data_IF_971132268362
#
_entry.id   IF_971132268362
#
_cell.length_a   1.000
_cell.length_b   1.000
_cell.length_c   1.000
_cell.angle_alpha   90.00
_cell.angle_beta   90.00
_cell.angle_gamma   90.00
#
_symmetry.space_group_name_H-M   'P 1'
#
loop_
_entity.id
_entity.type
_entity.pdbx_description
1 polymer ?
#
# COMPACT_ATOMS: atom_id res chain seq x y z
N UNK A 1 -6.54 4.23 -16.18
CA UNK A 1 -8.07 4.62 -15.73
C UNK A 1 -8.17 5.60 -14.47
N UNK A 2 -7.49 5.39 -13.46
CA UNK A 2 -7.82 6.46 -12.44
C UNK A 2 -7.77 7.88 -13.16
N UNK A 3 -6.51 8.10 -13.54
CA UNK A 3 -6.64 9.40 -14.74
C UNK A 3 -8.04 9.84 -15.39
N UNK A 4 -8.56 8.89 -15.82
CA UNK A 4 -10.08 9.06 -16.47
C UNK A 4 -10.93 9.01 -16.02
N UNK A 5 -10.84 8.22 -14.42
CA UNK A 5 -11.88 8.80 -13.05
C UNK A 5 -11.40 10.02 -13.09
N UNK A 6 -10.60 11.28 -13.02
CA UNK A 6 -10.46 12.76 -12.73
C UNK A 6 -9.61 12.56 -11.41
N UNK A 7 -9.09 11.49 -11.00
CA UNK A 7 -8.26 11.74 -9.90
C UNK A 7 -6.89 12.06 -10.35
N UNK A 8 -5.96 12.19 -9.14
CA UNK A 8 -5.21 13.35 -9.59
C UNK A 8 -3.75 12.19 -9.61
N UNK A 9 -3.88 11.32 -10.42
CA UNK A 9 -2.88 10.69 -11.26
C UNK A 9 -2.58 11.21 -12.69
N UNK A 10 -0.81 10.67 -12.87
CA UNK A 10 -0.46 11.11 -14.50
C UNK A 10 -0.87 11.14 -15.55
N UNK A 11 -1.26 11.79 -16.64
CA UNK A 11 -1.85 11.63 -17.41
C UNK A 11 -1.20 10.57 -18.48
N UNK A 12 -1.87 9.47 -18.86
CA UNK A 12 -1.20 8.40 -19.64
C UNK A 12 -1.11 8.58 -21.05
N UNK A 13 0.07 8.90 -21.34
CA UNK A 13 0.15 9.59 -22.98
C UNK A 13 0.85 8.11 -23.85
N UNK A 14 0.82 7.09 -23.83
CA UNK A 14 1.64 5.82 -24.53
C UNK A 14 1.73 5.01 -23.67
N UNK A 15 1.85 3.71 -23.96
CA UNK A 15 1.94 2.57 -23.44
C UNK A 15 2.97 1.61 -25.10
N UNK A 16 3.69 0.98 -24.41
CA UNK A 16 4.57 -0.07 -25.60
C UNK A 16 4.42 -1.57 -24.86
N UNK A 17 4.07 -2.20 -25.56
CA UNK A 17 4.21 -3.69 -24.76
C UNK A 17 5.09 -4.62 -25.37
N UNK A 18 5.82 -4.24 -25.96
CA UNK A 18 6.57 -4.18 -26.64
C UNK A 18 8.44 -4.61 -26.37
N UNK A 19 9.50 -5.61 -26.09
CA UNK A 19 10.50 -5.07 -25.64
C UNK A 19 11.83 -4.80 -26.55
N UNK A 20 11.22 -4.50 -27.79
CA UNK A 20 11.76 -4.08 -28.94
C UNK A 20 12.69 -2.85 -28.28
N UNK A 21 12.32 -2.23 -27.88
CA UNK A 21 13.30 -0.37 -27.84
C UNK A 21 13.64 -0.27 -26.71
N UNK A 22 13.46 -1.19 -25.55
CA UNK A 22 14.44 -0.44 -23.76
C UNK A 22 14.17 -2.21 -23.56
N UNK A 23 13.91 -3.62 -23.97
CA UNK A 23 14.48 -4.27 -23.77
C UNK A 23 13.28 -4.81 -22.76
N UNK A 24 12.37 -4.33 -22.13
CA UNK A 24 10.90 -4.34 -21.94
C UNK A 24 9.85 -3.60 -21.95
N UNK A 25 8.21 -3.67 -21.81
CA UNK A 25 7.43 -2.89 -21.91
C UNK A 25 7.71 -1.54 -20.72
N UNK A 26 7.13 -0.46 -21.58
CA UNK A 26 6.77 0.82 -20.68
C UNK A 26 5.67 1.54 -20.97
N UNK A 27 5.97 2.41 -19.88
CA UNK A 27 4.39 3.38 -20.19
C UNK A 27 5.12 4.66 -20.42
N UNK A 28 4.29 5.76 -20.59
CA UNK A 28 4.96 7.57 -20.50
C UNK A 28 3.73 7.71 -20.33
N UNK A 29 4.31 8.69 -19.23
CA UNK A 29 3.17 9.81 -19.16
C UNK A 29 3.56 11.58 -18.52
N UNK A 30 2.71 12.25 -18.82
CA UNK A 30 2.96 14.04 -18.93
C UNK A 30 3.98 13.57 -17.15
N UNK A 31 5.11 14.52 -17.64
CA UNK A 31 5.74 14.99 -16.45
C UNK A 31 4.87 15.68 -15.80
N UNK A 32 4.96 15.58 -14.15
CA UNK A 32 4.24 16.62 -13.57
C UNK A 32 5.32 17.57 -12.40
N UNK A 33 5.13 18.81 -12.12
CA UNK A 33 6.20 19.34 -10.84
C UNK A 33 5.50 19.61 -9.36
N UNK A 34 6.17 19.36 -8.73
CA UNK A 34 5.68 19.17 -7.79
C UNK A 34 7.04 19.44 -7.02
N UNK A 35 6.49 19.31 -5.21
CA UNK A 35 7.67 18.58 -4.25
C UNK A 35 7.04 17.30 -3.79
N UNK A 36 7.80 16.58 -3.20
CA UNK A 36 7.60 15.24 -2.81
C UNK A 36 7.82 15.77 -0.99
N UNK A 37 6.38 14.87 -0.38
CA UNK A 37 6.18 15.87 1.03
C UNK A 37 6.76 15.21 2.22
N UNK A 38 7.28 14.09 1.90
CA UNK A 38 8.03 12.47 2.42
C UNK A 38 8.34 11.84 1.68
N UNK A 39 8.93 10.60 3.14
CA UNK A 39 9.54 9.56 2.78
C UNK A 39 8.19 7.94 2.95
N UNK A 40 8.53 6.74 2.98
CA UNK A 40 8.13 5.92 3.32
C UNK A 40 7.66 5.53 4.78
N UNK A 41 8.41 6.42 5.73
CA UNK A 41 7.48 6.44 6.86
C UNK A 41 7.00 7.47 7.76
N UNK A 42 6.44 8.16 6.13
CA UNK A 42 5.98 9.28 6.86
C UNK A 42 5.98 11.13 5.88
N UNK A 43 5.54 11.56 6.85
CA UNK A 43 5.50 13.23 6.27
C UNK A 43 6.87 14.30 6.46
N UNK A 44 7.26 14.95 5.59
CA UNK A 44 8.70 15.94 6.59
C UNK A 44 7.40 16.94 7.20
N UNK A 45 8.72 17.38 8.27
CA UNK A 45 8.03 17.83 9.26
C UNK A 45 7.12 19.51 9.47
N UNK A 46 7.38 19.53 8.24
CA UNK A 46 6.68 20.97 7.68
C UNK A 46 5.60 20.49 6.84
N UNK A 47 5.22 19.74 6.93
CA UNK A 47 3.92 19.31 5.70
C UNK A 47 2.40 19.85 6.65
N UNK A 48 1.80 20.79 6.09
CA UNK A 48 0.37 20.91 6.45
C UNK A 48 -0.20 19.90 6.76
N UNK A 49 -1.73 20.11 7.57
CA UNK A 49 -2.65 19.35 8.08
C UNK A 49 -3.14 18.97 6.21
N UNK A 50 -3.63 20.17 6.13
CA UNK A 50 -4.28 20.45 4.66
C UNK A 50 -3.81 19.09 3.54
N UNK A 51 -2.81 18.75 3.37
CA UNK A 51 -2.30 17.81 2.63
C UNK A 51 -2.52 16.35 3.05
N UNK A 52 -2.93 15.91 4.59
CA UNK A 52 -3.88 15.16 5.47
C UNK A 52 -4.99 15.16 4.72
N UNK A 53 -5.76 16.17 4.81
CA UNK A 53 -7.22 16.48 4.43
C UNK A 53 -7.63 16.11 3.15
N UNK A 54 -6.08 16.83 2.00
CA UNK A 54 -6.73 16.39 0.34
C UNK A 54 -6.00 15.11 0.53
N UNK A 55 -5.63 14.04 1.01
CA UNK A 55 -5.27 12.97 0.71
C UNK A 55 -6.53 11.87 1.46
N UNK A 56 -6.78 12.11 2.68
CA UNK A 56 -8.49 12.00 2.86
C UNK A 56 -9.27 11.88 1.91
N UNK A 57 -9.89 13.02 1.32
CA UNK A 57 -10.11 13.41 -0.02
C UNK A 57 -9.82 12.47 -0.89
N UNK A 58 -9.21 12.30 -1.07
CA UNK A 58 -8.53 11.68 -2.62
C UNK A 58 -8.90 9.99 -2.22
N UNK A 59 -8.53 9.36 -1.48
CA UNK A 59 -9.14 7.93 -0.81
C UNK A 59 -10.25 7.39 -0.88
N UNK A 60 -11.27 8.44 -0.17
CA UNK A 60 -12.69 8.98 -0.50
C UNK A 60 -13.61 8.55 -1.97
N UNK A 61 -12.39 9.13 -2.71
CA UNK A 61 -13.20 9.37 -4.53
C UNK A 61 -12.34 7.91 -4.54
N UNK A 62 -11.07 7.25 -4.69
CA UNK A 62 -10.38 6.28 -5.36
C UNK A 62 -11.37 5.28 -4.64
N UNK A 63 -11.84 5.05 -3.52
CA UNK A 63 -12.27 3.72 -2.93
C UNK A 63 -14.05 4.20 -3.79
N UNK A 64 -14.17 4.64 -4.58
CA UNK A 64 -15.64 4.50 -5.14
C UNK A 64 -15.66 4.54 -6.65
N UNK A 65 -14.30 4.00 -7.27
CA UNK A 65 -14.10 3.80 -8.88
C UNK A 65 -14.65 2.84 -8.91
N UNK A 66 -15.40 2.73 -9.68
CA UNK A 66 -16.01 1.33 -10.11
C UNK A 66 -14.68 0.21 -10.82
N UNK A 67 -14.58 -0.88 -10.19
CA UNK A 67 -13.60 -1.61 -10.69
C UNK A 67 -14.39 -2.94 -11.80
N UNK A 68 -15.65 -2.82 -12.42
CA UNK A 68 -16.13 -4.31 -12.66
C UNK A 68 -15.31 -4.23 -13.82
N UNK A 69 -14.93 -3.37 -15.03
CA UNK A 69 -14.32 -3.23 -15.92
C UNK A 69 -12.43 -3.29 -15.77
N UNK A 70 -12.36 -3.69 -14.78
CA UNK A 70 -10.69 -3.76 -14.68
C UNK A 70 -10.47 -5.10 -14.40
N UNK A 71 -11.32 -6.31 -13.91
CA UNK A 71 -11.36 -7.42 -14.29
C UNK A 71 -10.88 -8.39 -15.76
N UNK A 72 -10.14 -7.28 -16.24
CA UNK A 72 -9.41 -7.78 -17.51
C UNK A 72 -7.61 -8.57 -17.33
N UNK A 73 -7.01 -8.34 -16.47
CA UNK A 73 -5.55 -8.89 -15.95
C UNK A 73 -5.52 -9.94 -15.23
N UNK A 74 -5.12 -11.49 -15.83
CA UNK A 74 -4.77 -11.72 -14.80
C UNK A 74 -3.85 -11.72 -13.90
N UNK A 75 -3.64 -11.06 -12.68
CA UNK A 75 -3.29 -10.84 -11.67
C UNK A 75 -4.62 -10.30 -11.06
N UNK A 76 -5.78 -11.03 -11.16
CA UNK A 76 -7.01 -10.79 -10.55
C UNK A 76 -6.68 -10.36 -9.12
N UNK A 77 -7.51 -9.62 -8.43
CA UNK A 77 -7.25 -8.60 -7.16
C UNK A 77 -7.76 -9.26 -6.18
N UNK A 78 -7.26 -9.05 -4.61
CA UNK A 78 -8.07 -9.91 -3.70
C UNK A 78 -9.50 -9.42 -3.30
N UNK A 79 -10.53 -10.15 -4.68
CA UNK A 79 -11.85 -9.70 -4.27
C UNK A 79 -12.63 -10.97 -3.68
N UNK A 80 -11.71 -11.78 -3.45
CA UNK A 80 -12.40 -13.42 -2.67
C UNK A 80 -11.75 -13.52 -1.19
N UNK A 81 -11.82 -14.38 -0.40
CA UNK A 81 -11.42 -15.01 0.74
C UNK A 81 -10.14 -15.68 0.13
N UNK A 82 -10.59 -16.56 -0.81
CA UNK A 82 -9.68 -17.67 -1.44
C UNK A 82 -7.89 -16.73 -1.72
N UNK A 83 -8.23 -15.53 -2.83
CA UNK A 83 -7.66 -14.85 -2.62
C UNK A 83 -6.57 -13.73 -1.76
N UNK A 84 -7.19 -13.41 -0.66
CA UNK A 84 -6.53 -13.09 0.23
C UNK A 84 -5.67 -14.37 0.67
N UNK A 85 -6.11 -15.31 1.31
CA UNK A 85 -5.59 -16.73 1.59
C UNK A 85 -4.20 -16.84 0.66
N UNK A 86 -4.01 -16.70 -0.52
CA UNK A 86 -3.40 -17.12 -1.58
C UNK A 86 -2.14 -16.07 -1.24
N UNK A 87 -2.65 -14.76 -1.27
CA UNK A 87 -1.49 -13.77 -1.19
C UNK A 87 -0.84 -13.94 0.10
N UNK A 88 -1.23 -14.46 1.24
CA UNK A 88 -0.76 -14.67 2.69
C UNK A 88 -0.03 -15.84 2.43
N UNK A 89 -0.34 -16.60 1.42
CA UNK A 89 0.45 -17.49 1.52
C UNK A 89 2.13 -17.81 0.38
N UNK A 90 1.85 -16.59 -0.96
CA UNK A 90 2.73 -16.41 -1.42
C UNK A 90 3.51 -15.14 -0.74
N UNK A 91 3.16 -14.39 0.18
CA UNK A 91 4.10 -13.72 0.80
C UNK A 91 5.23 -14.99 1.94
N UNK A 92 4.57 -15.77 2.89
CA UNK A 92 4.71 -16.50 3.13
C UNK A 92 6.49 -17.54 1.89
N UNK A 93 5.39 -18.13 1.09
CA UNK A 93 6.92 -18.41 -0.10
C UNK A 93 7.84 -17.76 -0.51
N UNK A 94 7.80 -16.21 -0.58
CA UNK A 94 8.59 -15.28 -0.55
C UNK A 94 9.81 -15.07 -0.05
N UNK A 95 9.37 -15.15 1.24
CA UNK A 95 10.09 -15.47 3.11
C UNK A 95 10.53 -16.48 3.11
N UNK A 96 10.26 -17.48 2.68
CA UNK A 96 10.87 -18.82 2.79
C UNK A 96 12.28 -18.97 1.76
N UNK A 97 12.00 -18.40 1.22
CA UNK A 97 12.88 -18.81 -0.41
C UNK A 97 14.20 -17.60 0.35
N UNK A 98 13.54 -16.32 0.87
CA UNK A 98 14.55 -15.39 0.86
C UNK A 98 15.34 -15.73 2.31
N UNK A 99 15.15 -16.79 3.44
CA UNK A 99 15.75 -16.28 4.61
C UNK A 99 15.75 -17.95 4.93
N UNK A 100 15.44 -19.42 4.62
CA UNK A 100 14.78 -20.52 5.38
C UNK A 100 13.65 -20.39 5.80
N UNK A 101 13.16 -21.68 6.45
CA UNK A 101 12.22 -21.85 7.39
C UNK A 101 11.53 -20.83 8.28
N UNK A 102 10.82 -20.37 8.02
CA UNK A 102 10.54 -19.36 9.20
C UNK A 102 10.22 -19.67 11.04
N UNK A 103 10.63 -19.11 11.62
CA UNK A 103 10.68 -19.22 12.76
C UNK A 103 9.15 -19.53 13.56
N UNK A 104 8.86 -19.67 14.79
CA UNK A 104 7.31 -20.32 15.53
C UNK A 104 6.82 -18.59 15.37
N UNK A 105 7.53 -17.57 15.92
CA UNK A 105 6.51 -15.93 15.94
C UNK A 105 6.54 -16.02 14.40
N UNK A 106 7.22 -15.85 13.54
CA UNK A 106 6.56 -15.74 12.44
C UNK A 106 5.66 -16.87 11.95
N UNK A 107 5.56 -17.81 12.22
CA UNK A 107 4.71 -18.99 11.73
C UNK A 107 3.33 -18.64 12.46
N UNK A 108 3.18 -18.55 13.47
CA UNK A 108 1.67 -17.98 14.52
C UNK A 108 1.57 -16.74 13.55
N UNK A 109 2.11 -15.69 13.64
CA UNK A 109 1.50 -14.69 12.89
C UNK A 109 0.60 -14.81 11.16
N UNK A 110 1.74 -15.71 10.90
CA UNK A 110 0.94 -16.12 9.46
C UNK A 110 -0.21 -17.05 9.48
N UNK A 111 0.01 -18.08 10.59
CA UNK A 111 -1.23 -18.30 11.42
C UNK A 111 -3.05 -18.19 11.72
N UNK A 112 -2.17 -16.54 12.37
CA UNK A 112 -3.25 -15.59 12.76
C UNK A 112 -3.65 -14.73 11.65
N UNK A 113 -2.81 -14.41 10.56
CA UNK A 113 -3.49 -13.70 9.32
C UNK A 113 -4.75 -14.72 8.25
N UNK A 114 -4.11 -16.09 8.33
CA UNK A 114 -4.89 -17.28 7.71
C UNK A 114 -6.25 -17.34 8.24
N UNK A 115 -6.27 -17.25 9.95
CA UNK A 115 -7.54 -17.58 10.36
C UNK A 115 -8.36 -16.59 10.49
N UNK A 116 -7.44 -14.93 10.99
CA UNK A 116 -8.43 -13.48 10.95
C UNK A 116 -9.49 -13.10 9.27
N UNK A 117 -8.31 -13.53 8.28
CA UNK A 117 -9.05 -13.08 6.87
C UNK A 117 -10.45 -12.46 7.01
N UNK A 118 -10.70 -11.12 6.77
CA UNK A 118 -12.24 -10.91 6.67
C UNK A 118 -12.55 -10.93 5.02
N UNK A 119 -13.89 -11.44 5.49
CA UNK A 119 -14.73 -11.46 4.48
C UNK A 119 -14.23 -10.43 3.13
N UNK A 120 -14.02 -10.48 2.10
CA UNK A 120 -13.78 -9.23 1.35
C UNK A 120 -15.41 -8.47 0.77
N UNK A 121 -15.09 -7.43 0.56
CA UNK A 121 -16.84 -6.45 0.25
C UNK A 121 -17.24 -7.25 -1.03
N UNK A 122 -18.48 -7.42 -0.81
CA UNK A 122 -19.47 -7.90 -2.55
C UNK A 122 -18.87 -7.11 -3.69
N UNK A 123 -18.70 -5.89 -3.68
CA UNK A 123 -18.20 -4.65 -4.65
C UNK A 123 -16.51 -4.39 -4.17
N UNK A 124 -15.67 -4.54 -4.92
CA UNK A 124 -14.63 -4.04 -3.88
C UNK A 124 -14.24 -2.70 -4.99
N UNK A 125 -13.63 -2.03 -4.35
CA UNK A 125 -13.21 -1.04 -4.89
C UNK A 125 -11.98 -0.42 -5.32
N UNK A 126 -11.32 0.40 -6.25
CA UNK A 126 -10.22 0.87 -6.06
C UNK A 126 -9.38 0.70 -5.46
N UNK A 127 -7.94 0.74 -5.05
CA UNK A 127 -7.28 0.59 -3.80
C UNK A 127 -5.99 1.00 -4.53
N UNK A 128 -4.99 1.94 -4.41
CA UNK A 128 -3.55 2.38 -4.67
C UNK A 128 -2.59 1.55 -4.18
N UNK A 129 -2.75 0.76 -2.94
CA UNK A 129 -2.04 -0.54 -2.67
C UNK A 129 -0.44 0.17 -2.07
N UNK A 130 0.07 1.36 -2.17
CA UNK A 130 1.00 1.56 -1.85
C UNK A 130 1.08 3.63 -1.57
N UNK A 131 0.09 3.54 -0.83
CA UNK A 131 -0.82 5.42 -0.60
C UNK A 131 0.53 6.06 0.59
N UNK A 132 1.06 6.88 0.19
CA UNK A 132 2.01 7.19 1.22
C UNK A 132 2.74 8.70 0.62
N UNK A 133 3.20 8.96 1.74
CA UNK A 133 3.28 10.76 1.28
C UNK A 133 4.88 10.61 0.26
N UNK A 134 5.79 9.21 -0.07
CA UNK A 134 6.63 9.18 -0.91
C UNK A 134 6.32 8.91 -2.38
N UNK A 135 5.09 9.03 -2.33
CA UNK A 135 4.28 8.73 -3.54
C UNK A 135 3.15 10.47 -3.89
N UNK A 136 3.18 11.23 -3.37
CA UNK A 136 2.85 12.52 -3.29
C UNK A 136 3.65 13.58 -3.96
N UNK A 137 2.78 13.95 -4.96
CA UNK A 137 3.18 15.50 -5.46
C UNK A 137 2.67 16.76 -4.91
N UNK A 138 3.20 17.58 -3.90
CA UNK A 138 2.94 18.48 -3.30
C UNK A 138 2.67 20.28 -4.16
N UNK A 139 1.94 21.45 -4.23
CA UNK A 139 1.92 22.41 -4.37
C UNK A 139 0.99 23.39 -3.30
N UNK A 140 1.47 24.39 -3.01
CA UNK A 140 0.61 25.10 -2.41
C UNK A 140 -0.21 24.48 -1.38
N UNK A 141 0.46 23.37 -0.86
CA UNK A 141 -0.06 22.38 0.32
C UNK A 141 -1.74 21.69 0.10
N UNK A 142 -1.48 21.61 -0.97
CA UNK A 142 -2.15 20.57 -1.58
C UNK A 142 -1.60 19.91 -2.70
N UNK A 143 -2.33 18.38 -2.41
CA UNK A 143 -2.02 16.94 -3.43
C UNK A 143 -2.34 17.41 -4.65
N UNK A 144 -1.05 17.28 -5.76
CA UNK A 144 -1.43 17.93 -7.12
C UNK A 144 -1.61 16.29 -7.81
N UNK A 145 -0.45 15.92 -7.23
CA UNK A 145 -0.52 14.50 -8.23
C UNK A 145 -0.53 13.53 -7.32
N UNK A 146 -1.34 11.72 -7.61
CA UNK A 146 0.11 10.52 -6.58
C UNK A 146 0.88 9.87 -7.83
N UNK A 147 1.40 9.19 -7.47
CA UNK A 147 2.74 8.67 -7.88
C UNK A 147 2.59 7.08 -8.19
N UNK A 148 2.90 6.22 -8.69
CA UNK A 148 3.39 4.96 -8.25
C UNK A 148 2.12 4.10 -8.21
N UNK A 149 1.20 3.79 -9.11
CA UNK A 149 0.58 3.31 -9.66
C UNK A 149 0.40 1.57 -9.86
N UNK A 150 1.75 1.08 -9.60
CA UNK A 150 1.76 -0.28 -9.88
C UNK A 150 1.04 -1.46 -8.99
N UNK A 151 1.01 -1.30 -8.24
CA UNK A 151 0.43 -1.97 -7.11
C UNK A 151 -1.32 -1.81 -6.95
N UNK A 152 -2.07 -0.77 -7.59
CA UNK A 152 -3.56 -0.89 -7.89
C UNK A 152 -4.44 -1.75 -8.04
N UNK A 153 -5.11 -1.82 -7.78
CA UNK A 153 -5.51 -3.25 -7.65
C UNK A 153 -7.20 -3.08 -7.29
N UNK A 154 -8.17 -3.84 -7.51
CA UNK A 154 -9.74 -3.80 -7.10
C UNK A 154 -9.78 -4.64 -5.36
N UNK A 155 -9.82 -3.82 -4.27
CA UNK A 155 -9.68 -4.26 -3.06
C UNK A 155 -10.59 -3.41 -2.39
N UNK A 156 -9.95 -3.75 -0.57
CA UNK A 156 -11.07 -3.94 0.53
C UNK A 156 -10.53 -2.21 1.22
N UNK A 157 -11.25 -1.21 1.15
CA UNK A 157 -10.47 0.06 1.84
C UNK A 157 -9.92 0.17 2.34
N UNK A 158 -10.03 -0.84 3.03
CA UNK A 158 -8.96 -0.76 4.45
C UNK A 158 -7.55 -1.02 4.39
N UNK A 159 -7.26 -1.49 3.72
CA UNK A 159 -5.72 -1.78 2.92
C UNK A 159 -5.10 -0.78 2.71
N UNK A 160 -5.61 0.50 2.00
CA UNK A 160 -5.03 2.08 2.13
C UNK A 160 -4.99 2.46 3.05
N UNK A 161 -6.18 2.82 3.55
CA UNK A 161 -6.36 2.72 5.02
C UNK A 161 -5.20 2.28 6.35
N UNK A 162 -5.25 1.11 6.00
CA UNK A 162 -4.36 0.57 7.52
C UNK A 162 -3.10 1.02 7.23
N UNK A 163 -2.52 0.82 5.67
CA UNK A 163 -0.89 1.29 4.98
C UNK A 163 -0.61 2.58 5.55
N UNK A 164 -1.52 3.55 5.12
CA UNK A 164 -1.44 4.97 5.48
C UNK A 164 -1.29 5.04 6.63
N UNK A 165 -2.24 5.06 7.78
CA UNK A 165 -2.73 5.28 9.20
C UNK A 165 -1.32 5.54 10.05
N UNK A 166 -0.06 4.85 9.88
CA UNK A 166 1.16 4.95 10.63
C UNK A 166 2.03 5.83 10.63
N UNK A 167 1.96 6.53 8.95
CA UNK A 167 2.37 7.69 8.08
C UNK A 167 1.84 8.48 8.76
N UNK A 168 0.29 9.04 8.71
CA UNK A 168 -0.14 10.49 9.44
C UNK A 168 0.20 11.10 10.64
N UNK A 169 1.13 10.46 11.30
CA UNK A 169 1.52 10.70 12.63
C UNK A 169 2.31 12.34 12.80
N UNK A 170 2.05 12.67 12.96
CA UNK A 170 2.31 14.15 13.10
C UNK A 170 1.50 15.43 12.35
N UNK A 171 0.68 15.13 11.00
CA UNK A 171 0.28 15.37 10.17
C UNK A 171 -1.15 16.17 10.67
N UNK A 172 -1.91 15.04 11.06
CA UNK A 172 -3.30 14.86 10.91
C UNK A 172 -3.66 13.98 11.65
N UNK A 173 -4.50 14.20 12.94
CA UNK A 173 -4.85 12.91 13.91
C UNK A 173 -5.67 12.43 13.19
N UNK A 174 -5.85 10.83 13.34
CA UNK A 174 -6.47 9.84 12.66
C UNK A 174 -7.68 9.99 12.65
N UNK A 175 -8.58 10.01 13.54
CA UNK A 175 -9.85 10.50 13.70
C UNK A 175 -10.23 11.60 13.11
N UNK A 176 -9.46 12.88 12.77
CA UNK A 176 -9.62 13.80 12.13
C UNK A 176 -9.61 13.38 10.36
N UNK A 177 -8.59 12.70 9.77
CA UNK A 177 -8.28 12.26 8.94
C UNK A 177 -9.85 11.29 8.13
N UNK A 178 -10.10 10.21 8.92
CA UNK A 178 -11.29 9.47 9.11
C UNK A 178 -12.73 10.45 8.91
N UNK A 179 -12.91 11.43 9.54
CA UNK A 179 -13.90 12.28 9.73
C UNK A 179 -14.18 12.86 8.00
N UNK A 180 -13.11 13.41 7.23
CA UNK A 180 -12.67 13.97 6.05
C UNK A 180 -12.62 13.11 4.87
N UNK A 181 -12.43 11.85 5.39
CA UNK A 181 -12.68 10.92 4.51
C UNK A 181 -14.30 10.53 4.25
N UNK A 182 -14.91 10.57 5.60
CA UNK A 182 -16.11 10.07 5.22
C UNK A 182 -17.21 11.23 5.02
N UNK A 183 -16.49 12.14 5.28
CA UNK A 183 -17.04 14.11 4.47
C UNK A 183 -17.29 13.83 3.25
N UNK A 184 -16.01 13.35 2.57
CA UNK A 184 -15.69 13.28 1.61
C UNK A 184 -16.64 11.83 0.21
N UNK A 185 -17.69 10.68 1.42
CA UNK A 185 -18.09 10.06 0.57
C UNK A 185 -17.53 8.64 0.83
N UNK A 186 -16.07 8.62 1.49
CA UNK A 186 -15.55 6.94 2.01
C UNK A 186 -16.58 6.53 3.05
N UNK A 187 -16.18 5.05 3.08
CA UNK A 187 -16.85 4.40 4.42
C UNK A 187 -16.01 3.83 5.01
N UNK A 188 -15.70 4.07 6.48
CA UNK A 188 -14.44 3.38 7.49
C UNK A 188 -14.87 1.83 7.71
N UNK A 189 -13.89 1.66 7.35
CA UNK A 189 -13.82 -0.08 7.78
C UNK A 189 -13.88 -0.45 9.06
N UNK A 190 -14.67 -1.50 9.13
CA UNK A 190 -14.79 -1.99 10.94
C UNK A 190 -13.36 -2.19 11.80
N UNK A 191 -13.31 -2.04 12.72
CA UNK A 191 -11.99 -1.73 13.60
C UNK A 191 -11.63 -3.26 13.46
N UNK A 192 -11.90 -4.46 13.22
CA UNK A 192 -11.62 -5.78 12.94
C UNK A 192 -11.24 -5.47 11.49
N UNK A 193 -11.46 -5.25 10.65
CA UNK A 193 -10.55 -5.08 9.02
C UNK A 193 -9.82 -4.17 9.21
N UNK A 194 -9.99 -3.29 9.52
CA UNK A 194 -8.70 -2.36 9.75
C UNK A 194 -7.58 -2.85 10.29
N UNK A 195 -7.75 -3.48 11.64
CA UNK A 195 -6.99 -4.35 12.69
C UNK A 195 -6.09 -5.55 11.62
N UNK A 196 -6.91 -6.41 10.90
CA UNK A 196 -6.25 -7.59 9.85
C UNK A 196 -5.19 -6.31 9.17
N UNK A 197 -5.79 -5.64 8.52
CA UNK A 197 -4.53 -5.17 7.18
C UNK A 197 -3.61 -4.49 7.84
N UNK A 198 -4.03 -3.74 9.05
CA UNK A 198 -2.51 -2.91 10.03
C UNK A 198 -1.91 -4.47 9.99
N UNK A 199 -1.58 -5.50 10.64
CA UNK A 199 -1.26 -6.75 11.30
C UNK A 199 -0.83 -6.85 9.41
N UNK A 200 -1.27 -7.30 8.43
CA UNK A 200 -1.12 -7.81 7.21
C UNK A 200 -0.29 -6.69 6.36
N UNK A 201 -0.39 -5.43 6.37
CA UNK A 201 0.53 -4.27 6.24
C UNK A 201 1.99 -4.37 6.91
N UNK A 202 2.17 -4.58 7.96
CA UNK A 202 3.48 -4.84 8.65
C UNK A 202 4.36 -5.89 8.39
N UNK A 203 3.31 -7.19 8.47
CA UNK A 203 3.97 -8.48 7.76
C UNK A 203 4.48 -8.57 6.25
N UNK A 204 4.19 -7.63 5.42
CA UNK A 204 4.24 -7.35 3.80
C UNK A 204 5.53 -6.64 3.79
N UNK A 205 5.25 -5.74 4.94
CA UNK A 205 6.80 -4.67 5.11
C UNK A 205 7.73 -5.68 5.42
N UNK A 206 7.54 -6.28 5.95
CA UNK A 206 8.82 -7.55 7.01
C UNK A 206 9.41 -8.23 5.92
N UNK A 207 8.41 -8.56 5.01
CA UNK A 207 8.74 -9.65 3.95
C UNK A 207 9.50 -9.40 2.82
N UNK A 208 8.84 -7.83 2.59
CA UNK A 208 9.82 -7.13 1.42
C UNK A 208 11.02 -6.74 1.80
N UNK A 209 11.43 -6.22 3.57
CA UNK A 209 12.94 -6.00 4.18
C UNK A 209 13.46 -7.65 3.58
N UNK A 210 12.80 -8.45 3.52
CA UNK A 210 13.73 -9.72 3.67
C UNK A 210 14.23 -10.13 3.16
N UNK A 211 13.09 -9.95 1.37
CA UNK A 211 13.67 -10.17 0.20
C UNK A 211 15.15 -9.53 -0.48
N UNK A 212 14.43 -8.01 -0.03
CA UNK A 212 15.79 -7.35 -0.26
C UNK A 212 17.11 -7.12 0.33
N UNK A 213 17.02 -7.59 1.42
CA UNK A 213 18.73 -8.20 2.52
C UNK A 213 18.77 -9.76 1.55
N UNK A 214 17.99 -10.40 1.43
CA UNK A 214 18.51 -11.68 0.56
C UNK A 214 19.45 -11.35 -0.37
N UNK A 215 18.48 -10.19 -1.65
CA UNK A 215 19.35 -10.15 -2.90
C UNK A 215 20.56 -9.29 -2.50
N UNK A 216 20.77 -8.51 -0.99
CA UNK A 216 21.93 -7.78 -0.70
C UNK A 216 23.24 -8.36 -1.40
N UNK A 217 23.11 -10.27 -0.89
CA UNK A 217 24.40 -10.93 -1.35
C UNK A 217 24.92 -11.08 -3.10
N UNK A 218 23.80 -10.97 -3.76
CA UNK A 218 23.83 -10.76 -5.02
C UNK A 218 24.04 -9.65 -5.61
N UNK A 219 23.14 -8.37 -5.33
CA UNK A 219 23.83 -7.13 -5.69
C UNK A 219 23.71 -5.95 -4.77
N UNK A 220 25.30 -6.67 -3.66
CA UNK A 220 25.62 -5.11 -2.67
C UNK A 220 24.76 -3.51 -3.32
N UNK A 221 24.04 -3.51 -2.39
CA UNK A 221 23.46 -2.05 -2.25
C UNK A 221 23.37 -1.95 -0.61
N UNK A 222 24.08 -0.65 0.09
CA UNK A 222 24.11 -0.61 1.14
C UNK A 222 22.70 0.00 1.77
N UNK A 223 21.88 0.70 0.80
CA UNK A 223 20.27 0.59 1.21
C UNK A 223 19.74 -0.74 1.58
N UNK A 224 19.95 -1.88 0.49
CA UNK A 224 19.23 -2.95 0.79
C UNK A 224 19.42 -3.69 2.52
N UNK A 225 20.90 -3.66 2.62
CA UNK A 225 21.08 -3.81 4.30
C UNK A 225 20.79 -3.50 5.07
N UNK A 226 20.39 -2.12 5.32
CA UNK A 226 20.07 -0.64 6.15
C UNK A 226 18.24 -1.49 6.34
N UNK A 227 17.97 -1.02 5.20
CA UNK A 227 16.32 -1.62 5.27
C UNK A 227 15.73 -3.05 5.80
N UNK A 228 16.73 -3.97 5.16
CA UNK A 228 16.56 -5.09 5.63
C UNK A 228 16.85 -5.22 7.34
N UNK A 229 17.95 -4.90 7.54
CA UNK A 229 18.38 -5.21 9.09
C UNK A 229 17.80 -4.28 10.18
N UNK A 230 17.30 -2.89 9.48
CA UNK A 230 16.98 -2.21 10.95
C UNK A 230 15.63 -1.92 10.79
N UNK A 231 14.79 -1.99 9.68
CA UNK A 231 13.33 -1.69 9.54
C UNK A 231 12.35 -3.02 9.47
N UNK A 232 13.02 -3.87 8.82
CA UNK A 232 12.43 -5.69 9.10
C UNK A 232 12.07 -6.23 9.88
N UNK A 233 12.89 -6.21 11.36
CA UNK A 233 12.58 -6.41 12.71
C UNK A 233 11.63 -5.39 13.88
N UNK A 234 11.23 -4.05 12.82
CA UNK A 234 10.62 -3.27 13.22
C UNK A 234 9.35 -3.92 13.16
N UNK A 235 9.05 -3.60 11.86
CA UNK A 235 7.73 -4.54 11.01
C UNK A 235 7.02 -5.85 11.81
N UNK A 236 8.13 -6.08 11.82
CA UNK A 236 7.47 -7.53 12.42
C UNK A 236 7.11 -7.39 14.43
N UNK A 237 7.61 -6.51 14.89
CA UNK A 237 7.15 -6.62 15.91
C UNK A 237 6.18 -5.73 16.04
N UNK A 238 6.33 -4.89 15.37
CA UNK A 238 4.83 -4.29 15.21
C UNK A 238 3.78 -4.83 14.39
N UNK A 239 3.47 -5.94 13.77
CA UNK A 239 2.57 -6.87 13.36
C UNK A 239 2.50 -7.72 14.57
N UNK A 240 3.13 -8.34 15.51
CA UNK A 240 3.08 -9.25 16.62
C UNK A 240 2.22 -8.11 17.65
N UNK A 241 2.89 -6.79 18.09
CA UNK A 241 1.87 -6.20 18.90
C UNK A 241 0.36 -5.70 18.49
N UNK A 242 0.25 -5.61 17.44
CA UNK A 242 -1.13 -5.34 16.45
C UNK A 242 -1.98 -5.95 16.97
N UNK A 243 -1.34 -7.70 16.69
CA UNK A 243 -2.27 -8.78 16.79
C UNK A 243 -2.97 -8.75 18.63
N UNK A 244 -1.67 -8.43 19.43
CA UNK A 244 -1.97 -8.73 20.92
C UNK A 244 -3.15 -7.23 21.30
N UNK A 245 -3.38 -6.46 20.36
CA UNK A 245 -4.53 -5.50 20.84
C UNK A 245 -5.78 -5.79 19.94
N UNK A 246 -5.85 -6.59 19.10
CA UNK A 246 -6.95 -6.66 18.06
C UNK A 246 -8.03 -7.95 19.43
#
# INVERSE_FOLDING_TARGET
>A
HAWSEGLPAPEPLWIEPSKNLLGGPFFVTRFVTGFNPGDVFGADEAVAGTVGEDLATFLARLHRVNCANLNQHPSSPMSTIDQILQEIDLALQKLTEATGEPDAMVSDIFSWLRTNAPVPPEEPVLIHGDVGFHNLLVENEKVTVVLDWERAHPGDPAEDLAYLKPTLQGVLPWNDFLAHYESAGGIAPSSQTLGFYTVWQDVWRYVACQVHLSAYVNTPRLSSLFVGRIFGPRFLADAARNINTL
#
